data_IF_686916123074
#
_entry.id   IF_686916123074
#
_cell.length_a   1.000
_cell.length_b   1.000
_cell.length_c   1.000
_cell.angle_alpha   90.00
_cell.angle_beta   90.00
_cell.angle_gamma   90.00
#
_symmetry.space_group_name_H-M   'P 1'
#
loop_
_entity.id
_entity.type
_entity.pdbx_description
1 polymer ?
#
# COMPACT_ATOMS: atom_id res chain seq x y z
N UNK A 1 -1.15 -18.62 -15.16
CA UNK A 1 -0.53 -18.34 -14.84
C UNK A 1 -0.56 -19.17 -13.21
N UNK A 2 -0.21 -20.59 -13.49
CA UNK A 2 -0.20 -21.94 -12.38
C UNK A 2 -2.02 -21.24 -11.64
N UNK A 3 -2.81 -21.31 -12.02
CA UNK A 3 -3.95 -21.38 -11.15
C UNK A 3 -4.53 -20.84 -10.37
N UNK A 4 -3.59 -18.87 -10.17
CA UNK A 4 -3.98 -18.46 -9.35
C UNK A 4 -4.93 -17.15 -9.98
N UNK A 5 -5.99 -16.44 -9.69
CA UNK A 5 -6.17 -15.43 -10.04
C UNK A 5 -5.33 -14.37 -10.40
N UNK A 6 -5.79 -13.66 -11.72
CA UNK A 6 -4.78 -12.41 -12.21
C UNK A 6 -5.66 -10.64 -11.26
N UNK A 7 -6.97 -11.44 -10.95
CA UNK A 7 -7.72 -9.85 -10.16
C UNK A 7 -8.49 -10.40 -9.26
N UNK A 8 -8.42 -9.92 -8.05
CA UNK A 8 -9.50 -10.14 -7.06
C UNK A 8 -9.89 -8.80 -6.50
N UNK A 9 -11.41 -8.56 -6.30
CA UNK A 9 -12.14 -7.66 -6.17
C UNK A 9 -12.59 -7.75 -4.13
N UNK A 10 -12.01 -6.74 -3.69
CA UNK A 10 -12.55 -6.81 -1.96
C UNK A 10 -13.06 -5.72 -1.75
N UNK A 11 -13.98 -6.09 -0.97
CA UNK A 11 -14.91 -4.63 0.03
C UNK A 11 -14.47 -5.00 1.48
N UNK A 12 -14.57 -3.87 1.94
CA UNK A 12 -14.63 -3.67 3.60
C UNK A 12 -15.60 -4.05 3.92
N UNK A 13 -15.43 -5.05 5.06
CA UNK A 13 -16.80 -5.71 5.89
C UNK A 13 -17.83 -4.44 6.09
N UNK A 14 -17.21 -3.32 7.10
CA UNK A 14 -17.63 -2.61 7.62
C UNK A 14 -17.66 -1.18 6.34
N UNK A 15 -18.65 -0.77 5.96
CA UNK A 15 -18.63 0.15 5.01
C UNK A 15 -18.96 1.60 5.35
N UNK A 16 -19.25 1.71 6.86
CA UNK A 16 -19.54 3.02 7.45
C UNK A 16 -18.96 3.87 6.92
N UNK A 17 -17.42 3.72 6.79
CA UNK A 17 -16.35 5.16 6.40
C UNK A 17 -15.94 5.25 4.89
N UNK A 18 -16.56 4.53 4.33
CA UNK A 18 -16.48 5.14 2.67
C UNK A 18 -16.09 5.99 2.10
N UNK A 19 -17.62 6.62 2.18
CA UNK A 19 -17.86 8.33 2.26
C UNK A 19 -16.70 9.20 2.46
N UNK A 20 -16.12 8.97 3.90
CA UNK A 20 -15.02 9.94 4.30
C UNK A 20 -13.94 9.71 3.78
N UNK A 21 -13.72 8.12 3.15
CA UNK A 21 -12.78 7.55 2.69
C UNK A 21 -12.29 8.08 0.91
N UNK A 22 -13.46 8.45 0.25
CA UNK A 22 -13.28 8.73 -1.25
C UNK A 22 -13.67 10.52 -0.59
N UNK A 23 -14.12 11.04 0.13
CA UNK A 23 -13.51 12.71 0.42
C UNK A 23 -12.24 12.95 0.90
N UNK A 24 -11.65 12.12 1.62
CA UNK A 24 -9.52 12.30 2.25
C UNK A 24 -8.99 11.72 0.67
N UNK A 25 -9.63 11.24 -0.06
CA UNK A 25 -8.76 10.86 -1.40
C UNK A 25 -8.95 12.09 -2.18
N UNK A 26 -9.57 13.08 -2.35
CA UNK A 26 -10.02 14.26 -3.47
C UNK A 26 -8.96 15.46 -2.65
N UNK A 27 -8.75 15.02 -1.21
CA UNK A 27 -7.70 16.34 -0.91
C UNK A 27 -5.85 16.10 -1.13
N UNK A 28 -6.16 14.87 -2.01
CA UNK A 28 -4.92 14.61 -2.58
C UNK A 28 -4.87 14.27 -3.93
N UNK A 29 -5.43 14.93 -4.87
CA UNK A 29 -5.63 15.34 -6.18
C UNK A 29 -4.71 16.32 -6.77
N UNK A 30 -3.88 15.49 -7.54
CA UNK A 30 -2.62 16.96 -8.38
C UNK A 30 -1.23 16.57 -7.54
N UNK A 31 -0.98 15.45 -6.46
CA UNK A 31 0.18 15.49 -5.95
C UNK A 31 0.99 14.22 -6.80
N UNK A 32 1.78 14.31 -6.57
CA UNK A 32 2.92 13.63 -7.47
C UNK A 32 3.32 12.30 -6.77
N UNK A 33 3.51 11.19 -7.75
CA UNK A 33 4.12 9.71 -7.34
C UNK A 33 4.84 9.43 -6.81
N UNK A 34 4.97 8.76 -4.86
CA UNK A 34 5.74 8.87 -4.24
C UNK A 34 6.69 7.75 -4.85
N UNK A 35 7.65 7.81 -5.85
CA UNK A 35 9.01 6.80 -5.80
C UNK A 35 10.16 6.71 -5.39
N UNK A 36 10.16 6.93 -4.14
CA UNK A 36 11.01 6.85 -2.67
C UNK A 36 10.41 5.65 -1.73
N UNK A 37 8.92 5.88 -1.70
CA UNK A 37 7.98 4.99 -0.63
C UNK A 37 8.63 5.12 0.67
N UNK A 38 8.46 6.55 0.94
CA UNK A 38 8.51 7.22 2.14
C UNK A 38 7.55 7.42 2.61
N UNK A 39 7.02 7.30 4.05
CA UNK A 39 6.14 8.08 4.88
C UNK A 39 6.13 9.57 4.62
N UNK A 40 4.86 10.28 5.29
CA UNK A 40 5.58 11.90 5.45
C UNK A 40 6.06 12.55 4.74
N UNK A 41 6.14 12.86 3.33
CA UNK A 41 6.77 13.52 2.15
C UNK A 41 5.74 14.33 1.45
N UNK A 42 4.58 14.28 1.68
CA UNK A 42 3.60 14.97 0.90
C UNK A 42 2.96 13.96 -0.61
N UNK A 43 3.63 13.12 -0.33
CA UNK A 43 3.64 12.28 -1.83
C UNK A 43 3.08 10.88 -1.27
N UNK A 44 2.50 10.50 -2.22
CA UNK A 44 1.54 8.80 -2.68
C UNK A 44 2.16 7.67 -3.02
N UNK A 45 2.35 6.65 -2.73
CA UNK A 45 2.41 5.52 -3.63
C UNK A 45 0.76 5.02 -3.37
N UNK A 46 0.93 3.94 -4.55
CA UNK A 46 -0.95 3.38 -4.55
C UNK A 46 -1.43 3.15 -3.22
N UNK A 47 -1.15 2.01 -2.24
CA UNK A 47 -1.32 1.35 -1.36
C UNK A 47 -1.19 2.27 -0.14
N UNK A 48 -0.33 3.28 -0.28
CA UNK A 48 -0.49 4.16 0.78
C UNK A 48 -1.38 5.13 0.91
N UNK A 49 -1.51 5.95 -0.37
CA UNK A 49 -3.06 6.33 -0.43
C UNK A 49 -4.27 5.84 -0.16
N UNK A 50 -4.11 4.31 -0.23
CA UNK A 50 -5.76 3.90 0.68
C UNK A 50 -5.13 3.71 1.62
N UNK A 51 -4.25 3.09 2.21
CA UNK A 51 -4.08 2.91 3.65
C UNK A 51 -3.87 4.69 4.31
N UNK A 52 -4.25 5.73 3.66
CA UNK A 52 -4.03 7.27 4.18
C UNK A 52 -5.73 7.77 4.41
N UNK A 53 -6.72 7.30 3.45
CA UNK A 53 -7.57 7.29 3.29
C UNK A 53 -8.67 6.56 3.63
N UNK A 54 -8.40 5.46 4.29
CA UNK A 54 -9.16 4.66 4.81
C UNK A 54 -9.08 5.10 6.42
N UNK A 55 -10.20 5.24 6.83
CA UNK A 55 -10.02 5.22 8.42
C UNK A 55 -10.98 5.24 9.17
N UNK A 56 -10.93 4.76 10.98
CA UNK A 56 -12.48 4.71 11.68
C UNK A 56 -12.81 5.81 11.94
N UNK A 57 -14.09 6.00 12.75
CA UNK A 57 -14.72 7.15 12.82
C UNK A 57 -13.75 7.85 13.96
N UNK A 58 -12.54 7.41 14.82
CA UNK A 58 -11.51 8.24 15.47
C UNK A 58 -10.37 9.00 14.95
N UNK A 59 -10.36 8.52 13.19
CA UNK A 59 -8.99 8.62 12.33
C UNK A 59 -7.85 7.56 12.70
N UNK A 60 -7.81 6.44 13.38
CA UNK A 60 -7.29 5.77 13.14
C UNK A 60 -7.19 4.99 12.06
N UNK A 61 -5.84 4.13 11.34
CA UNK A 61 -6.27 3.02 10.31
C UNK A 61 -6.90 2.04 10.43
N UNK A 62 -7.16 2.17 8.91
CA UNK A 62 -8.43 0.16 9.06
C UNK A 62 -7.19 -0.68 8.81
N UNK A 63 -6.27 -0.47 7.66
CA UNK A 63 -5.25 -1.17 7.08
C UNK A 63 -4.09 -0.87 8.17
N UNK A 64 -3.20 -2.20 8.25
CA UNK A 64 -1.98 -2.03 8.85
C UNK A 64 -1.06 -1.83 8.35
N UNK A 65 -0.01 -0.33 8.67
CA UNK A 65 1.46 -0.88 8.09
C UNK A 65 2.28 -1.31 8.74
N UNK A 66 3.62 -1.71 7.50
CA UNK A 66 4.17 -2.86 8.55
C UNK A 66 5.87 -2.43 7.86
N UNK A 67 6.72 -2.97 8.29
CA UNK A 67 8.05 -2.28 7.70
C UNK A 67 8.26 -2.85 6.62
N UNK A 68 8.53 -2.05 5.78
CA UNK A 68 9.01 -2.52 3.97
C UNK A 68 9.89 -3.81 4.14
N UNK A 69 10.02 -4.59 3.52
CA UNK A 69 10.66 -5.59 3.55
C UNK A 69 11.39 -5.87 1.46
N UNK A 70 12.32 -5.45 1.17
CA UNK A 70 12.98 -5.62 0.11
C UNK A 70 13.62 -6.97 -0.43
N UNK A 71 14.05 -7.48 0.50
CA UNK A 71 14.83 -8.57 0.57
C UNK A 71 14.17 -10.12 -0.02
N UNK A 72 15.05 -10.92 -1.36
CA UNK A 72 14.78 -11.97 -1.33
C UNK A 72 14.79 -13.03 -0.33
N UNK A 73 14.14 -14.33 -0.38
CA UNK A 73 13.93 -15.16 0.72
C UNK A 73 15.08 -15.60 1.23
N UNK A 74 16.34 -15.22 0.36
CA UNK A 74 17.59 -15.67 0.80
C UNK A 74 18.27 -15.05 1.90
N UNK A 75 17.32 -13.54 2.24
CA UNK A 75 17.84 -12.12 2.98
C UNK A 75 18.76 -11.66 2.93
N UNK A 76 19.17 -11.76 1.07
CA UNK A 76 20.02 -11.15 0.31
C UNK A 76 18.74 -9.44 -0.32
N UNK A 77 19.45 -8.34 -0.39
CA UNK A 77 19.00 -7.68 -0.91
C UNK A 77 18.99 -7.48 -2.50
N UNK A 78 18.11 -7.46 -3.53
CA UNK A 78 18.42 -7.50 -4.93
C UNK A 78 18.89 -5.90 -5.36
N UNK A 79 20.10 -6.50 -6.76
CA UNK A 79 21.06 -5.39 -6.86
C UNK A 79 20.17 -4.77 -7.83
N UNK A 80 18.87 -4.92 -8.30
CA UNK A 80 17.52 -3.83 -9.06
C UNK A 80 17.55 -2.97 -7.75
N UNK A 81 17.13 -3.00 -6.49
CA UNK A 81 16.67 -2.16 -5.98
C UNK A 81 17.77 -1.01 -5.29
N UNK A 82 18.95 -1.98 -5.10
CA UNK A 82 20.29 -0.42 -4.85
C UNK A 82 20.34 0.38 -6.35
N UNK A 83 19.94 -0.28 -6.96
CA UNK A 83 20.11 0.22 -7.96
C UNK A 83 19.14 1.53 -8.73
N UNK A 84 18.16 0.93 -8.51
CA UNK A 84 17.28 2.11 -8.57
C UNK A 84 16.50 3.02 -7.81
N UNK A 85 17.22 2.95 -6.53
CA UNK A 85 17.02 4.07 -5.84
C UNK A 85 18.62 4.86 -5.74
N UNK A 86 19.79 4.25 -6.17
CA UNK A 86 20.68 5.06 -6.25
C UNK A 86 20.54 6.10 -7.53
N UNK A 87 19.80 5.75 -8.16
CA UNK A 87 19.93 6.72 -9.46
C UNK A 87 18.59 7.85 -8.93
N UNK A 88 18.17 7.64 -8.06
CA UNK A 88 17.56 8.84 -7.51
C UNK A 88 18.23 9.63 -6.60
N UNK A 89 19.69 8.92 -5.84
CA UNK A 89 20.50 9.73 -4.50
C UNK A 89 19.96 9.47 -3.46
N UNK A 90 18.97 8.31 -3.31
CA UNK A 90 18.62 7.56 -1.94
C UNK A 90 18.78 6.27 -1.52
N UNK A 91 18.76 6.32 -0.44
CA UNK A 91 19.26 4.54 0.09
C UNK A 91 17.43 3.96 0.27
N UNK A 92 17.56 2.32 -0.16
CA UNK A 92 16.03 1.31 0.27
C UNK A 92 15.89 1.69 1.10
N UNK A 93 14.61 2.22 1.22
CA UNK A 93 13.99 1.98 2.31
C UNK A 93 13.16 1.00 2.99
N UNK A 94 14.45 0.12 3.59
CA UNK A 94 14.29 -0.92 4.08
C UNK A 94 13.99 -1.12 5.63
N UNK A 95 12.65 -1.63 5.61
CA UNK A 95 12.21 -1.55 7.46
C UNK A 95 11.51 -0.46 7.50
N UNK A 96 11.77 0.63 6.64
CA UNK A 96 10.33 1.95 7.03
C UNK A 96 8.80 1.42 7.20
N UNK A 97 8.34 1.78 8.00
CA UNK A 97 6.82 1.54 7.40
C UNK A 97 6.03 1.83 6.50
N UNK A 98 5.39 0.77 5.98
CA UNK A 98 5.05 1.06 4.19
C UNK A 98 3.69 0.14 4.55
N UNK A 99 2.74 -0.08 2.97
CA UNK A 99 2.09 -0.89 2.66
C UNK A 99 2.37 -1.15 1.53
N UNK A 100 1.48 -2.51 0.95
CA UNK A 100 1.01 -2.95 -0.72
C UNK A 100 0.28 -4.34 -0.52
N UNK A 101 -0.06 -3.84 -1.89
CA UNK A 101 -1.50 -4.48 -2.12
C UNK A 101 -1.54 -5.89 -1.31
N UNK A 102 -0.25 -6.79 -1.48
CA UNK A 102 -0.56 -8.21 -1.61
C UNK A 102 -0.86 -8.33 0.17
N UNK A 103 -0.02 -7.65 0.94
CA UNK A 103 -0.27 -7.30 3.08
C UNK A 103 -1.94 -7.03 2.92
N UNK A 104 -2.62 -5.75 2.27
CA UNK A 104 -3.91 -5.85 1.99
C UNK A 104 -4.66 -6.64 1.94
N UNK A 105 -4.35 -7.22 1.32
CA UNK A 105 -5.52 -8.55 0.73
C UNK A 105 -5.84 -9.02 1.58
N UNK A 106 -5.01 -9.45 2.52
CA UNK A 106 -4.62 -10.08 3.82
C UNK A 106 -5.70 -9.87 5.33
N UNK A 107 -6.47 -8.60 4.90
CA UNK A 107 -6.38 -7.62 6.15
C UNK A 107 -7.91 -8.38 6.53
N UNK A 108 -8.14 -8.71 7.25
CA UNK A 108 -9.69 -9.15 8.32
C UNK A 108 -10.46 -7.69 8.18
N UNK A 109 -10.49 -6.97 7.86
CA UNK A 109 -11.58 -6.17 7.56
C UNK A 109 -11.94 -5.99 6.05
N UNK A 110 -11.22 -6.82 5.45
CA UNK A 110 -11.75 -6.93 3.68
C UNK A 110 -12.52 -8.32 3.79
N UNK A 111 -13.44 -8.58 2.74
CA UNK A 111 -14.05 -9.80 1.89
C UNK A 111 -14.14 -9.84 0.60
N UNK A 112 -13.74 -10.89 0.39
CA UNK A 112 -13.59 -10.94 -1.29
C UNK A 112 -14.93 -11.18 -1.85
N UNK A 113 -14.89 -10.19 -3.05
CA UNK A 113 -16.43 -10.25 -3.39
C UNK A 113 -16.44 -10.72 -4.91
N UNK A 114 -15.46 -10.89 -5.91
CA UNK A 114 -15.17 -11.42 -6.43
C UNK A 114 -14.11 -12.01 -7.22
N UNK A 115 -13.45 -12.63 -8.35
CA UNK A 115 -12.19 -13.40 -8.31
C UNK A 115 -12.13 -13.88 -9.83
N UNK A 116 -11.39 -13.36 -10.46
CA UNK A 116 -11.47 -13.74 -12.19
C UNK A 116 -10.24 -14.36 -12.28
N UNK A 117 -10.35 -15.92 -12.81
CA UNK A 117 -9.24 -16.89 -12.95
C UNK A 117 -8.81 -17.59 -11.69
#
# INVERSE_FOLDING_TARGET
>A
IGGRPAVVAMRLKDTAGVCEAVRRAQNYLGLPYDYSFRPDNGKFYCSELVWECYRTSDGSPIFTARPMNFRAEDGTLPQFWTELFARRSESVPEGVPGTNPNDMSQERTLREVYRWF
#
